data_IF_506703671829
#
_entry.id   IF_506703671829
#
_cell.length_a   1.000
_cell.length_b   1.000
_cell.length_c   1.000
_cell.angle_alpha   90.00
_cell.angle_beta   90.00
_cell.angle_gamma   90.00
#
_symmetry.space_group_name_H-M   'P 1'
#
loop_
_entity.id
_entity.type
_entity.pdbx_description
1 polymer ?
#
# COMPACT_ATOMS: atom_id res chain seq x y z
N UNK A 1 -22.79 -0.32 -8.09
CA UNK A 1 -21.60 -1.69 -7.34
C UNK A 1 -21.49 -1.85 -6.16
N UNK A 2 -22.31 -1.57 -5.02
CA UNK A 2 -22.05 -2.18 -3.52
C UNK A 2 -23.32 -2.79 -3.00
N UNK A 3 -23.95 -3.19 -4.28
CA UNK A 3 -25.22 -4.03 -3.36
C UNK A 3 -24.78 -5.45 -2.88
N UNK A 4 -23.48 -6.21 -2.87
CA UNK A 4 -23.29 -7.40 -2.28
C UNK A 4 -22.05 -7.69 -1.39
N UNK A 5 -22.40 -8.25 -0.19
CA UNK A 5 -21.53 -8.46 0.90
C UNK A 5 -21.13 -9.36 0.52
N UNK A 6 -19.31 -10.03 0.66
CA UNK A 6 -18.90 -11.22 0.86
C UNK A 6 -18.86 -11.64 2.48
N UNK A 7 -19.63 -12.94 2.16
CA UNK A 7 -19.41 -13.69 3.72
C UNK A 7 -18.55 -14.95 3.38
N UNK A 8 -18.35 -15.46 2.73
CA UNK A 8 -17.64 -16.57 2.65
C UNK A 8 -16.57 -16.69 1.30
N UNK A 9 -15.04 -17.38 1.32
CA UNK A 9 -14.45 -17.71 0.89
C UNK A 9 -14.62 -19.26 0.83
N UNK A 10 -15.55 -20.11 -0.02
CA UNK A 10 -15.61 -21.55 -0.07
C UNK A 10 -14.71 -21.96 -1.22
N UNK A 11 -13.71 -23.33 -0.76
CA UNK A 11 -13.28 -24.33 -0.58
C UNK A 11 -12.26 -24.71 0.29
N UNK A 12 -11.46 -25.69 -0.30
CA UNK A 12 -10.43 -26.50 0.65
C UNK A 12 -8.58 -25.87 0.86
N UNK A 13 -8.27 -26.89 0.16
CA UNK A 13 -6.94 -26.06 -1.01
C UNK A 13 -7.66 -25.13 -1.79
N UNK A 14 -8.21 -25.05 -2.49
CA UNK A 14 -8.36 -24.24 -3.94
C UNK A 14 -9.99 -23.69 -3.82
N UNK A 15 -9.96 -22.65 -4.15
CA UNK A 15 -11.73 -21.90 -4.47
C UNK A 15 -12.03 -22.34 -5.12
N UNK A 16 -13.47 -23.07 -4.68
CA UNK A 16 -14.26 -23.24 -5.55
C UNK A 16 -15.83 -22.05 -6.08
N UNK A 17 -16.20 -21.87 -4.66
CA UNK A 17 -17.00 -20.30 -5.01
C UNK A 17 -16.61 -19.03 -4.01
N UNK A 18 -17.78 -18.50 -4.04
CA UNK A 18 -17.62 -17.62 -3.27
C UNK A 18 -19.02 -17.30 -3.11
N UNK A 19 -19.89 -17.11 -1.22
CA UNK A 19 -20.73 -16.68 -0.88
C UNK A 19 -20.73 -15.08 -0.86
N UNK A 20 -21.62 -14.64 -1.29
CA UNK A 20 -22.28 -13.58 -1.10
C UNK A 20 -23.81 -13.19 -0.74
N UNK A 21 -23.79 -11.83 0.10
CA UNK A 21 -25.44 -11.42 0.19
C UNK A 21 -26.04 -10.23 -0.63
N UNK A 22 -26.88 -10.38 -1.19
CA UNK A 22 -27.55 -9.15 -1.52
C UNK A 22 -28.16 -7.99 -0.38
N UNK A 23 -27.46 -6.79 -0.38
CA UNK A 23 -27.90 -5.76 0.76
C UNK A 23 -29.38 -5.33 1.04
N UNK A 24 -29.60 -5.49 -0.69
CA UNK A 24 -30.71 -4.76 -0.70
C UNK A 24 -32.07 -6.09 -0.48
N UNK A 25 -31.91 -7.13 -1.24
CA UNK A 25 -33.13 -8.18 -0.57
C UNK A 25 -32.83 -9.15 0.85
N UNK A 26 -31.74 -9.24 0.95
CA UNK A 26 -31.04 -9.79 1.85
C UNK A 26 -31.03 -11.43 1.81
N UNK A 27 -31.13 -11.63 0.39
CA UNK A 27 -30.53 -12.94 -0.12
C UNK A 27 -29.63 -13.55 -0.67
N UNK A 28 -28.77 -14.77 0.15
CA UNK A 28 -27.78 -15.09 -0.22
C UNK A 28 -27.59 -15.97 -0.97
N UNK A 29 -26.39 -15.80 -2.25
CA UNK A 29 -26.35 -16.63 -3.08
C UNK A 29 -25.07 -17.11 -3.16
N UNK A 30 -24.41 -18.11 -3.79
CA UNK A 30 -23.80 -18.65 -4.72
C UNK A 30 -22.92 -18.64 -5.52
N UNK A 31 -21.49 -17.68 -5.66
CA UNK A 31 -20.70 -17.50 -7.42
C UNK A 31 -20.14 -18.90 -7.30
N UNK A 32 -19.90 -19.61 -8.40
CA UNK A 32 -19.47 -20.56 -8.81
C UNK A 32 -18.06 -19.98 -9.62
N UNK A 33 -16.82 -19.69 -8.94
CA UNK A 33 -15.72 -19.27 -9.21
C UNK A 33 -14.59 -19.61 -8.46
N UNK A 34 -13.11 -19.71 -9.44
CA UNK A 34 -11.92 -20.89 -9.43
C UNK A 34 -10.75 -19.51 -8.40
N UNK A 35 -11.05 -18.59 -8.72
CA UNK A 35 -10.16 -17.50 -7.78
C UNK A 35 -10.95 -16.29 -7.17
N UNK A 36 -10.12 -15.60 -6.35
CA UNK A 36 -10.53 -14.69 -5.32
C UNK A 36 -9.60 -13.63 -5.37
N UNK A 37 -9.15 -12.45 -5.80
CA UNK A 37 -8.68 -11.28 -5.51
C UNK A 37 -8.89 -10.13 -4.97
N UNK A 38 -8.29 -10.15 -3.64
CA UNK A 38 -9.08 -8.62 -2.57
C UNK A 38 -8.18 -7.82 -2.99
N UNK A 39 -8.74 -6.50 -3.54
CA UNK A 39 -8.13 -5.34 -3.68
C UNK A 39 -8.47 -4.41 -3.27
N UNK A 40 -9.07 -3.84 -1.58
CA UNK A 40 -10.24 -3.22 -0.78
C UNK A 40 -9.02 -2.26 -0.50
N UNK A 41 -7.40 -1.77 -1.22
CA UNK A 41 -6.57 -0.90 -1.00
C UNK A 41 -5.18 -1.75 -0.06
N UNK A 42 -4.29 -0.73 0.80
CA UNK A 42 -2.94 -1.14 1.49
C UNK A 42 -3.24 -0.36 3.17
N UNK A 43 -2.48 -1.16 3.90
CA UNK A 43 -2.57 -0.03 4.90
C UNK A 43 -0.88 0.23 5.15
N UNK A 44 -0.46 1.22 4.64
CA UNK A 44 1.07 1.56 5.15
C UNK A 44 1.48 0.99 6.40
N UNK A 45 2.79 0.48 6.71
CA UNK A 45 3.56 0.06 7.92
C UNK A 45 4.51 1.11 8.34
N UNK A 46 3.97 2.55 8.60
CA UNK A 46 3.78 3.49 9.03
C UNK A 46 3.77 4.14 10.09
N UNK A 47 2.93 3.60 11.11
CA UNK A 47 2.39 3.85 12.28
C UNK A 47 3.59 3.95 13.32
N UNK A 48 4.78 3.45 13.34
CA UNK A 48 5.98 3.98 14.00
C UNK A 48 6.41 5.31 13.93
N UNK A 49 6.18 5.67 12.73
CA UNK A 49 6.66 7.15 12.08
C UNK A 49 6.07 8.02 12.59
N UNK A 50 4.48 7.95 12.90
CA UNK A 50 3.38 8.96 13.70
C UNK A 50 4.25 10.06 14.10
N UNK A 51 4.16 11.49 13.98
CA UNK A 51 4.62 12.47 14.53
C UNK A 51 6.34 12.46 14.49
N UNK A 52 6.86 11.58 13.90
CA UNK A 52 8.13 11.93 13.70
C UNK A 52 8.66 12.66 12.07
N UNK A 53 7.82 12.30 11.42
CA UNK A 53 7.23 12.51 9.88
C UNK A 53 6.40 12.83 9.84
N UNK A 54 6.09 13.49 8.26
CA UNK A 54 4.59 14.13 7.77
C UNK A 54 4.21 12.35 6.97
N UNK A 55 3.13 12.54 7.69
CA UNK A 55 1.91 11.49 6.75
C UNK A 55 0.96 12.12 6.45
N UNK A 56 0.42 11.79 5.08
CA UNK A 56 -0.85 11.83 4.45
C UNK A 56 -1.84 11.48 5.30
N UNK A 57 -3.29 11.56 4.57
CA UNK A 57 -4.75 11.21 5.10
C UNK A 57 -4.65 9.66 5.16
N UNK A 58 -3.89 9.22 4.56
CA UNK A 58 -4.03 7.62 4.19
C UNK A 58 -2.20 6.62 4.79
N UNK A 59 -2.05 7.52 5.69
CA UNK A 59 -1.15 6.95 6.27
C UNK A 59 0.50 6.94 6.05
N UNK A 60 0.56 7.13 4.67
CA UNK A 60 1.76 7.40 3.38
C UNK A 60 2.63 8.14 3.86
N UNK A 61 4.10 8.24 3.96
CA UNK A 61 5.62 8.82 4.24
C UNK A 61 5.31 9.99 2.85
N UNK A 62 4.94 11.08 3.81
CA UNK A 62 5.31 12.33 2.57
C UNK A 62 6.69 12.40 1.87
N UNK A 63 6.88 12.35 0.64
CA UNK A 63 8.59 12.26 0.10
C UNK A 63 8.67 13.80 -0.41
N UNK A 64 10.01 14.07 -1.12
CA UNK A 64 10.44 15.12 -1.86
C UNK A 64 10.47 13.70 -3.20
N UNK A 65 11.12 14.86 -4.41
CA UNK A 65 11.62 13.95 -5.41
C UNK A 65 13.18 13.39 -5.07
N UNK A 66 13.93 13.57 -4.01
CA UNK A 66 15.02 12.79 -3.65
C UNK A 66 14.40 11.50 -2.09
N UNK A 67 13.53 11.44 -2.52
CA UNK A 67 12.60 10.75 -0.99
C UNK A 67 13.14 11.12 0.55
N UNK A 68 13.53 12.42 0.42
CA UNK A 68 13.57 12.81 1.87
C UNK A 68 12.21 13.14 2.42
N UNK A 69 12.06 12.93 3.68
CA UNK A 69 10.87 12.97 4.28
C UNK A 69 10.85 14.75 4.94
N UNK A 70 9.68 15.01 5.47
CA UNK A 70 9.86 16.08 6.94
C UNK A 70 10.79 16.26 7.35
N UNK A 71 11.49 15.42 7.86
CA UNK A 71 12.61 15.63 8.95
C UNK A 71 13.74 15.45 8.35
N UNK A 72 14.93 15.83 8.16
CA UNK A 72 16.41 16.23 7.83
C UNK A 72 16.76 15.01 8.45
N UNK A 73 18.07 14.24 7.64
CA UNK A 73 18.37 12.63 7.44
C UNK A 73 17.15 11.57 7.43
N UNK A 74 16.51 12.07 7.45
CA UNK A 74 15.26 10.55 7.69
C UNK A 74 14.83 10.52 5.96
N UNK A 75 14.51 9.51 5.96
CA UNK A 75 14.58 8.97 4.03
C UNK A 75 13.21 7.82 4.07
N UNK A 76 12.48 8.13 3.00
CA UNK A 76 11.49 7.15 2.62
C UNK A 76 11.49 5.92 1.06
N UNK A 77 11.10 5.30 1.00
CA UNK A 77 11.20 4.72 -0.36
C UNK A 77 9.69 3.60 -0.15
N UNK A 78 9.63 3.18 -1.65
CA UNK A 78 8.84 2.43 -1.89
C UNK A 78 7.25 2.25 -1.41
N UNK A 79 6.39 1.01 -1.21
CA UNK A 79 4.69 1.75 -0.92
C UNK A 79 4.26 2.22 0.22
N UNK A 80 5.44 2.33 1.54
CA UNK A 80 5.09 3.23 2.59
C UNK A 80 5.09 4.76 2.20
N UNK A 81 5.63 5.45 1.25
CA UNK A 81 5.13 6.58 0.63
C UNK A 81 4.27 6.92 0.17
N UNK A 82 4.26 8.21 -0.05
CA UNK A 82 2.76 8.86 -1.35
C UNK A 82 3.35 8.36 -2.48
N UNK A 83 4.35 8.30 -3.24
CA UNK A 83 4.64 7.23 -4.25
C UNK A 83 3.42 6.38 -4.99
N UNK A 84 2.19 6.87 -5.99
CA UNK A 84 1.23 6.59 -6.49
C UNK A 84 1.73 4.73 -6.85
N UNK A 85 2.20 4.62 -7.77
CA UNK A 85 2.95 3.22 -8.10
C UNK A 85 4.04 2.43 -7.32
N UNK A 86 2.84 1.29 -7.04
CA UNK A 86 3.27 0.68 -5.91
C UNK A 86 3.61 -0.58 -6.57
N UNK A 87 4.98 -0.52 -7.46
CA UNK A 87 5.21 -1.61 -8.00
C UNK A 87 6.66 -2.03 -7.50
N UNK A 88 7.33 -3.32 -7.69
CA UNK A 88 8.17 -3.73 -6.90
C UNK A 88 9.49 -3.18 -7.30
N UNK A 89 9.85 -2.78 -9.01
CA UNK A 89 10.45 -1.97 -9.70
C UNK A 89 10.89 -1.02 -9.22
N UNK A 90 9.50 0.01 -8.81
CA UNK A 90 9.72 1.18 -8.42
C UNK A 90 10.39 1.44 -6.86
N UNK A 91 10.09 0.50 -6.10
CA UNK A 91 10.56 0.50 -4.73
C UNK A 91 11.80 0.19 -4.45
N UNK A 92 12.28 -0.41 -5.37
CA UNK A 92 13.96 -1.01 -5.84
C UNK A 92 14.71 0.81 -6.00
N UNK A 93 13.98 1.04 -7.26
CA UNK A 93 14.22 2.53 -7.44
C UNK A 93 14.14 3.94 -6.72
N UNK A 94 13.14 3.72 -6.20
CA UNK A 94 13.18 4.49 -4.90
C UNK A 94 14.06 3.97 -3.77
N UNK A 95 14.33 2.69 -3.28
CA UNK A 95 15.63 2.47 -2.35
C UNK A 95 16.65 3.15 -2.98
N UNK A 96 17.20 2.53 -4.07
CA UNK A 96 18.21 3.10 -4.38
C UNK A 96 18.48 4.86 -4.18
N UNK A 97 17.37 5.53 -4.94
CA UNK A 97 17.45 7.31 -4.48
C UNK A 97 17.65 7.86 -3.45
N UNK A 98 16.65 7.06 -2.65
CA UNK A 98 16.76 7.28 -0.98
C UNK A 98 18.16 7.09 -0.62
N UNK A 99 18.85 6.42 -0.47
CA UNK A 99 20.33 5.61 -0.59
C UNK A 99 21.46 6.65 -1.04
N UNK A 100 21.12 7.20 -2.30
CA UNK A 100 21.78 7.88 -3.22
C UNK A 100 21.81 9.57 -2.49
N UNK A 101 20.59 9.73 -1.95
CA UNK A 101 20.08 11.54 -1.53
C UNK A 101 20.85 11.39 -0.19
N UNK A 102 20.76 10.49 0.68
CA UNK A 102 21.29 10.39 1.90
C UNK A 102 22.74 10.26 1.67
N UNK A 103 23.48 9.72 0.75
CA UNK A 103 24.85 10.19 0.56
C UNK A 103 24.76 11.47 0.13
N UNK A 104 24.63 11.95 -0.41
CA UNK A 104 24.28 13.45 -1.07
C UNK A 104 24.87 14.81 -0.12
N UNK A 105 23.48 14.42 0.97
CA UNK A 105 23.43 15.06 1.93
C UNK A 105 24.65 14.73 3.30
N UNK A 106 24.88 13.69 3.55
CA UNK A 106 26.04 13.28 4.31
C UNK A 106 26.87 13.63 3.96
N UNK A 107 27.51 13.49 2.76
CA UNK A 107 29.33 13.66 2.79
C UNK A 107 29.39 15.47 2.04
N UNK A 108 28.28 15.95 1.93
CA UNK A 108 28.36 17.29 1.42
C UNK A 108 28.69 17.49 -0.35
N UNK A 109 28.03 16.66 -0.69
CA UNK A 109 27.84 16.38 -2.49
C UNK A 109 26.82 16.97 -2.98
N UNK A 110 26.30 17.90 -2.96
CA UNK A 110 25.14 19.20 -3.68
C UNK A 110 25.38 18.72 -5.37
N UNK A 111 25.12 17.50 -5.69
CA UNK A 111 25.13 17.36 -7.33
C UNK A 111 23.48 17.00 -7.90
#
# INVERSE_FOLDING_TARGET
MNSFETLEILGDVFVKGMRVRDRVTDEEKVLDVEGVFVEIGSIPSSDFSKGLVELNELGEVVIDRRNQTSKEGIFAAGDVTDVIEKQVIIAAGEGAKALLGWMSISTGRDE
#
